data_IF_850610380089
#
_entry.id   IF_850610380089
#
_cell.length_a   1.000
_cell.length_b   1.000
_cell.length_c   1.000
_cell.angle_alpha   90.00
_cell.angle_beta   90.00
_cell.angle_gamma   90.00
#
_symmetry.space_group_name_H-M   'P 1'
#
loop_
_entity.id
_entity.type
_entity.pdbx_description
1 polymer ?
#
# COMPACT_ATOMS: atom_id res chain seq x y z
N UNK A 1 7.79 8.52 16.57
CA UNK A 1 7.97 7.71 16.39
C UNK A 1 6.44 7.02 16.79
N UNK A 2 5.66 6.35 16.31
CA UNK A 2 4.57 5.71 16.85
C UNK A 2 5.50 4.23 17.16
N UNK A 3 5.39 3.90 18.73
CA UNK A 3 6.13 2.70 18.87
C UNK A 3 4.97 0.98 18.08
N UNK A 4 5.73 0.34 17.61
CA UNK A 4 5.31 -1.18 16.68
C UNK A 4 4.39 -1.45 17.92
N UNK A 5 3.06 -1.64 17.11
CA UNK A 5 2.40 -2.40 17.67
C UNK A 5 1.95 -3.79 17.89
N UNK A 6 2.06 -4.34 19.07
CA UNK A 6 2.26 -5.86 19.45
C UNK A 6 0.99 -6.47 18.36
N UNK A 7 1.80 -7.41 17.74
CA UNK A 7 0.80 -8.61 16.41
C UNK A 7 0.87 -9.79 17.04
N UNK A 8 -0.36 -10.33 17.48
CA UNK A 8 -0.55 -11.73 18.25
C UNK A 8 -0.65 -13.10 16.95
N UNK A 9 -0.35 -14.04 17.11
CA UNK A 9 -0.21 -15.06 16.57
C UNK A 9 -2.23 -15.50 15.98
N UNK A 10 -2.68 -15.44 16.83
CA UNK A 10 -4.02 -15.67 17.52
C UNK A 10 -5.08 -15.10 16.12
N UNK A 11 -3.98 -13.38 15.81
CA UNK A 11 -5.42 -12.79 14.87
C UNK A 11 -4.98 -12.55 13.82
N UNK A 12 -3.85 -13.71 13.11
CA UNK A 12 -3.32 -13.82 11.94
C UNK A 12 -4.59 -14.54 10.91
N UNK A 13 -4.73 -14.04 9.86
CA UNK A 13 -5.90 -13.56 8.99
C UNK A 13 -5.01 -13.95 6.94
N UNK A 14 -5.52 -14.68 6.58
CA UNK A 14 -5.32 -14.76 5.15
C UNK A 14 -5.71 -13.71 4.33
N UNK A 15 -4.49 -13.01 3.77
CA UNK A 15 -4.56 -12.04 2.89
C UNK A 15 -5.53 -11.75 2.02
N UNK A 16 -6.55 -10.59 1.98
CA UNK A 16 -7.53 -10.36 1.03
C UNK A 16 -7.09 -10.81 -0.74
N UNK A 17 -5.85 -10.55 -1.21
CA UNK A 17 -5.26 -10.65 -2.11
C UNK A 17 -4.46 -11.40 -2.47
N UNK A 18 -3.92 -12.28 -3.33
CA UNK A 18 -3.37 -13.00 -4.03
C UNK A 18 -2.21 -12.51 -4.88
N UNK A 19 -0.50 -12.09 -5.09
CA UNK A 19 -0.06 -11.78 -5.52
C UNK A 19 0.63 -12.51 -6.56
N UNK A 20 0.39 -12.54 -7.76
CA UNK A 20 0.72 -13.83 -8.45
C UNK A 20 2.45 -13.49 -8.93
N UNK A 21 2.82 -12.03 -9.49
CA UNK A 21 4.06 -11.29 -10.41
C UNK A 21 4.22 -10.21 -9.99
N UNK A 22 5.29 -9.82 -9.18
CA UNK A 22 5.93 -8.81 -8.61
C UNK A 22 6.89 -7.93 -9.79
N UNK A 23 6.83 -7.10 -10.75
CA UNK A 23 7.69 -6.62 -11.58
C UNK A 23 8.28 -5.13 -10.90
N UNK A 24 9.91 -5.57 -10.10
CA UNK A 24 10.11 -4.11 -9.67
C UNK A 24 11.43 -3.67 -10.40
N UNK A 25 11.33 -1.77 -11.16
CA UNK A 25 12.30 -1.98 -11.74
C UNK A 25 13.10 -0.29 -10.86
N UNK A 26 14.40 -0.59 -10.73
CA UNK A 26 15.24 0.31 -9.73
C UNK A 26 15.99 1.21 -10.72
N UNK A 27 15.81 2.47 -11.29
CA UNK A 27 16.12 3.52 -11.91
C UNK A 27 17.17 4.55 -10.54
N UNK A 28 18.37 3.79 -10.68
CA UNK A 28 18.91 4.55 -9.77
C UNK A 28 19.85 5.69 -10.27
N UNK A 29 19.64 6.80 -9.28
CA UNK A 29 20.27 8.16 -9.47
C UNK A 29 21.24 8.28 -8.05
N UNK A 30 22.14 9.57 -8.45
CA UNK A 30 23.06 9.64 -7.50
C UNK A 30 22.43 10.47 -5.64
N UNK A 31 21.29 11.39 -6.33
CA UNK A 31 20.52 11.64 -5.17
C UNK A 31 19.23 10.78 -4.66
N UNK A 32 18.96 10.24 -5.32
CA UNK A 32 17.62 9.34 -5.56
C UNK A 32 17.11 8.07 -6.41
N UNK A 33 17.03 7.19 -5.39
CA UNK A 33 16.53 6.05 -6.44
C UNK A 33 14.63 5.94 -6.89
N UNK A 34 14.47 5.72 -8.55
CA UNK A 34 13.08 5.72 -8.54
C UNK A 34 12.44 3.98 -8.88
N UNK A 35 11.59 4.00 -7.90
CA UNK A 35 11.28 2.30 -8.30
C UNK A 35 9.63 2.57 -8.86
N UNK A 36 9.72 1.65 -9.89
CA UNK A 36 8.43 1.66 -10.17
C UNK A 36 8.12 -0.16 -10.05
N UNK A 37 7.04 0.03 -9.47
CA UNK A 37 6.43 -1.93 -9.30
C UNK A 37 4.86 -2.01 -10.24
N UNK A 38 5.06 -3.02 -10.52
CA UNK A 38 3.90 -3.42 -11.63
C UNK A 38 3.31 -4.79 -11.23
N UNK A 39 2.35 -5.13 -10.53
CA UNK A 39 1.94 -6.08 -9.95
C UNK A 39 0.70 -6.79 -10.46
N UNK A 40 0.62 -8.18 -10.70
CA UNK A 40 -0.86 -9.07 -11.05
C UNK A 40 -0.99 -9.39 -9.56
N UNK A 41 -2.09 -9.33 -9.94
CA UNK A 41 -2.81 -9.17 -8.26
C UNK A 41 -4.59 -9.75 -8.50
N UNK A 42 -4.90 -10.36 -7.64
CA UNK A 42 -6.02 -11.22 -7.85
C UNK A 42 -6.73 -11.12 -6.44
N UNK A 43 -7.93 -10.92 -5.77
CA UNK A 43 -9.17 -10.80 -4.70
C UNK A 43 -8.89 -12.47 -4.36
N UNK A 44 -9.02 -12.90 -3.44
CA UNK A 44 -8.48 -14.36 -2.36
C UNK A 44 -10.26 -14.79 -3.00
N UNK A 45 -11.10 -14.05 -2.63
CA UNK A 45 -11.89 -14.82 -2.70
C UNK A 45 -13.14 -14.28 -3.74
N UNK A 46 -13.54 -15.05 -4.55
CA UNK A 46 -14.24 -14.53 -5.71
C UNK A 46 -15.79 -13.71 -5.01
N UNK A 47 -16.24 -12.74 -5.61
CA UNK A 47 -17.06 -11.62 -5.76
C UNK A 47 -17.09 -10.86 -4.43
N UNK A 48 -15.81 -10.75 -3.71
CA UNK A 48 -15.64 -9.92 -2.53
C UNK A 48 -14.14 -9.30 -3.15
N UNK A 49 -14.08 -8.05 -3.34
CA UNK A 49 -13.15 -6.88 -3.48
C UNK A 49 -12.87 -5.76 -2.31
N UNK A 50 -12.41 -6.44 -1.63
CA UNK A 50 -11.47 -5.12 -0.44
C UNK A 50 -10.99 -4.34 -0.74
N UNK A 51 -10.81 -3.03 -0.03
CA UNK A 51 -9.42 -2.47 -0.75
C UNK A 51 -8.25 -2.89 -0.71
N UNK A 52 -7.27 -2.72 -2.00
CA UNK A 52 -5.73 -3.39 -1.93
C UNK A 52 -4.99 -2.58 -1.15
N UNK A 53 -4.42 -2.75 0.21
CA UNK A 53 -3.51 -2.10 0.88
C UNK A 53 -2.35 -2.46 0.48
N UNK A 54 -1.43 -1.68 0.39
CA UNK A 54 -0.03 -1.82 0.35
C UNK A 54 0.72 -0.99 1.15
N UNK A 55 1.52 -1.70 1.81
CA UNK A 55 1.97 -1.29 2.76
C UNK A 55 3.20 -0.42 2.57
N UNK A 56 4.00 0.74 2.84
CA UNK A 56 5.13 1.32 2.40
C UNK A 56 5.87 2.31 3.33
N UNK A 57 6.80 2.43 3.68
CA UNK A 57 7.69 3.17 4.52
C UNK A 57 8.63 4.25 4.13
N UNK A 58 8.63 6.01 4.36
CA UNK A 58 9.56 6.52 3.54
C UNK A 58 9.39 6.93 2.55
N UNK A 59 8.44 6.65 1.32
CA UNK A 59 8.23 6.33 -0.04
C UNK A 59 7.56 7.60 -0.28
N UNK A 60 7.46 8.17 -1.48
CA UNK A 60 7.13 9.33 -2.19
C UNK A 60 6.15 9.10 -3.70
N UNK A 61 5.34 8.99 -3.18
CA UNK A 61 4.04 8.77 -4.38
C UNK A 61 4.32 9.52 -5.40
N UNK A 62 4.87 8.95 -6.61
CA UNK A 62 4.86 9.48 -8.40
C UNK A 62 3.77 9.65 -9.04
N UNK A 63 3.44 8.31 -8.92
CA UNK A 63 2.38 8.01 -9.97
C UNK A 63 1.95 6.91 -9.55
N UNK A 64 0.31 6.48 -9.66
CA UNK A 64 -0.58 5.44 -9.46
C UNK A 64 -1.56 4.73 -10.69
N UNK A 65 -1.69 3.59 -11.19
CA UNK A 65 -2.41 2.84 -11.90
C UNK A 65 -2.95 1.79 -11.51
N UNK A 66 -4.30 1.35 -12.22
CA UNK A 66 -4.76 0.20 -12.28
C UNK A 66 -5.23 -0.12 -13.64
N UNK A 67 -4.80 -1.27 -14.04
CA UNK A 67 -4.70 -1.91 -15.79
C UNK A 67 -4.68 -0.73 -16.35
N UNK A 68 -3.41 -0.13 -16.43
CA UNK A 68 -3.13 1.25 -17.11
C UNK A 68 -3.75 2.02 -17.06
N UNK A 69 -4.82 2.85 -16.62
CA UNK A 69 -5.52 3.30 -16.12
C UNK A 69 -5.05 4.44 -14.69
N UNK A 70 -4.91 5.29 -15.10
CA UNK A 70 -4.19 6.82 -13.72
C UNK A 70 -5.45 6.40 -13.08
N UNK A 71 -5.39 6.47 -11.60
CA UNK A 71 -5.86 6.65 -10.72
C UNK A 71 -6.42 8.65 -10.07
N UNK A 72 -7.45 8.84 -10.10
CA UNK A 72 -7.46 10.54 -9.54
C UNK A 72 -7.21 9.86 -8.08
N UNK A 73 -6.98 11.46 -7.55
CA UNK A 73 -6.69 10.99 -5.59
C UNK A 73 -7.83 10.58 -4.52
N UNK A 74 -9.41 10.60 -5.56
CA UNK A 74 -10.43 10.68 -4.28
C UNK A 74 -10.79 9.09 -4.61
N UNK A 75 -9.47 8.22 -4.87
CA UNK A 75 -9.92 6.70 -5.35
C UNK A 75 -8.57 6.06 -4.73
N UNK A 76 -7.88 6.78 -4.01
CA UNK A 76 -6.95 6.22 -2.89
C UNK A 76 -6.33 6.79 -2.05
N UNK A 77 -6.56 6.32 -0.83
CA UNK A 77 -5.80 7.28 0.79
C UNK A 77 -4.79 6.83 0.89
N UNK A 78 -4.11 7.76 1.26
CA UNK A 78 -2.71 7.47 1.70
C UNK A 78 -2.87 7.52 3.54
N UNK A 79 -2.47 6.65 3.92
CA UNK A 79 -2.76 6.47 5.54
C UNK A 79 -1.33 7.06 6.27
N UNK A 80 -0.69 8.74 5.88
CA UNK A 80 -0.22 9.50 6.82
C UNK A 80 -1.14 9.17 8.27
N UNK A 81 -0.31 7.94 9.53
CA UNK A 81 -0.91 8.07 10.59
C UNK A 81 -0.47 9.37 10.85
N UNK A 82 -1.61 10.44 11.25
CA UNK A 82 -1.60 11.79 11.95
C UNK A 82 -1.72 11.14 13.62
N UNK A 83 -0.68 11.41 14.16
CA UNK A 83 -0.79 10.92 16.01
C UNK A 83 -2.42 11.74 16.13
N UNK A 84 -3.63 11.18 16.13
CA UNK A 84 -4.63 11.83 16.51
C UNK A 84 -4.07 12.46 17.86
N UNK A 85 -4.20 14.07 17.62
CA UNK A 85 -4.85 15.16 18.89
C UNK A 85 -6.39 15.08 18.20
N UNK A 86 -6.69 14.36 19.01
CA UNK A 86 -8.49 15.20 19.78
C UNK A 86 -8.05 15.72 20.84
N UNK A 87 -8.45 17.18 20.95
CA UNK A 87 -8.94 17.22 22.30
C UNK A 87 -10.24 17.02 22.24
N UNK A 88 -10.85 16.61 23.33
CA UNK A 88 -12.30 16.75 23.76
C UNK A 88 -12.48 17.83 24.74
N UNK A 89 -12.91 18.56 25.03
CA UNK A 89 -13.55 19.88 25.41
C UNK A 89 -13.37 19.53 27.03
#
# INVERSE_FOLDING_TARGET
>A
MEAPKEIFLKDYKFPDYYFDTVHLKFSLGDEKTIVSSKIIVFPHTEGFSPPLVLDGQDLSLVSIQINGKALKVHVYTFFWVLPTALVAL
#
